data_IF_619237164811
#
_entry.id   IF_619237164811
#
_cell.length_a   1.000
_cell.length_b   1.000
_cell.length_c   1.000
_cell.angle_alpha   90.00
_cell.angle_beta   90.00
_cell.angle_gamma   90.00
#
_symmetry.space_group_name_H-M   'P 1'
#
loop_
_entity.id
_entity.type
_entity.pdbx_description
1 polymer ?
#
# COMPACT_ATOMS: atom_id res chain seq x y z
N UNK A 1 -27.46 -23.24 1.41
CA UNK A 1 -26.09 -23.99 1.75
C UNK A 1 -25.28 -23.64 2.90
N UNK A 2 -24.73 -23.93 3.69
CA UNK A 2 -24.16 -23.75 5.18
C UNK A 2 -23.25 -23.75 4.59
N UNK A 3 -22.30 -22.72 3.98
CA UNK A 3 -20.75 -23.06 3.83
C UNK A 3 -20.30 -22.87 4.65
N UNK A 4 -19.12 -23.21 5.45
CA UNK A 4 -18.55 -23.27 6.42
C UNK A 4 -17.63 -21.64 6.09
N UNK A 5 -17.02 -20.89 7.32
CA UNK A 5 -16.75 -19.99 7.28
C UNK A 5 -15.27 -20.07 6.10
N UNK A 6 -14.74 -19.11 5.32
CA UNK A 6 -13.33 -19.17 4.43
C UNK A 6 -12.32 -18.76 5.85
N UNK A 7 -11.22 -19.98 5.85
CA UNK A 7 -10.18 -19.75 6.94
C UNK A 7 -8.91 -19.98 5.96
N UNK A 8 -8.05 -18.75 6.52
CA UNK A 8 -6.91 -17.85 6.01
C UNK A 8 -5.97 -17.84 6.67
N UNK A 9 -4.81 -18.30 6.52
CA UNK A 9 -3.51 -17.98 7.46
C UNK A 9 -2.59 -17.06 6.71
N UNK A 10 -3.56 -15.77 7.09
CA UNK A 10 -2.61 -14.75 6.24
C UNK A 10 -1.01 -14.60 7.36
N UNK A 11 -0.02 -14.81 6.32
CA UNK A 11 1.98 -14.83 6.82
C UNK A 11 2.22 -12.44 6.29
N UNK A 12 3.20 -12.81 7.45
CA UNK A 12 3.28 -11.18 7.19
C UNK A 12 4.39 -10.76 8.12
N UNK A 13 5.83 -10.02 7.58
CA UNK A 13 6.75 -10.02 7.93
C UNK A 13 6.76 -8.54 9.02
N UNK A 14 5.61 -8.01 8.40
CA UNK A 14 5.20 -6.65 9.23
C UNK A 14 3.98 -6.34 9.89
N UNK A 15 3.86 -6.51 11.03
CA UNK A 15 2.50 -6.06 11.76
C UNK A 15 2.14 -4.73 12.63
N UNK A 16 0.90 -4.73 12.07
CA UNK A 16 0.96 -2.78 13.45
C UNK A 16 1.15 -3.29 14.89
N UNK A 17 1.71 -4.19 15.22
CA UNK A 17 2.08 -4.24 17.03
C UNK A 17 2.73 -3.32 17.44
N UNK A 18 3.74 -3.03 17.13
CA UNK A 18 4.74 -1.75 17.05
C UNK A 18 4.62 -0.70 16.73
N UNK A 19 4.78 0.77 18.09
CA UNK A 19 4.34 2.06 17.92
C UNK A 19 5.12 2.09 17.00
N UNK A 20 4.93 3.02 15.99
CA UNK A 20 5.65 3.64 14.38
C UNK A 20 5.64 2.35 13.14
N UNK A 21 4.92 1.27 12.99
CA UNK A 21 5.28 0.37 12.34
C UNK A 21 4.27 1.30 11.16
N UNK A 22 4.18 0.78 9.54
CA UNK A 22 3.44 1.58 8.36
C UNK A 22 2.35 0.81 7.71
N UNK A 23 2.59 -0.59 8.44
CA UNK A 23 1.97 -1.72 8.11
C UNK A 23 0.63 -1.53 8.22
N UNK A 24 -0.12 -0.56 8.57
CA UNK A 24 -1.45 -0.17 9.15
C UNK A 24 -2.76 -0.85 8.02
N UNK A 25 -2.29 -0.88 6.71
CA UNK A 25 -3.11 -1.15 5.52
C UNK A 25 -3.26 -3.08 5.58
N UNK A 26 -2.06 -3.61 5.98
CA UNK A 26 -2.08 -5.19 6.80
C UNK A 26 -3.39 -5.36 7.57
N UNK A 27 -3.07 -4.98 8.62
CA UNK A 27 -4.24 -5.20 9.51
C UNK A 27 -5.39 -4.76 9.01
N UNK A 28 -5.70 -3.35 8.25
CA UNK A 28 -6.80 -3.09 7.86
C UNK A 28 -7.63 -4.42 6.79
N UNK A 29 -6.63 -4.85 5.80
CA UNK A 29 -6.88 -6.07 5.32
C UNK A 29 -7.97 -6.44 5.69
N UNK A 30 -7.02 -7.38 6.92
CA UNK A 30 -7.39 -8.13 7.47
C UNK A 30 -8.94 -8.05 8.32
N UNK A 31 -8.98 -7.07 8.70
CA UNK A 31 -10.09 -6.53 9.51
C UNK A 31 -11.52 -6.31 8.82
N UNK A 32 -11.33 -5.86 8.19
CA UNK A 32 -12.36 -6.13 6.91
C UNK A 32 -12.40 -7.67 5.68
N UNK A 33 -11.79 -8.73 5.99
CA UNK A 33 -11.82 -9.75 5.36
C UNK A 33 -12.81 -10.27 6.57
N UNK A 34 -12.48 -10.26 8.09
CA UNK A 34 -13.23 -10.90 8.75
C UNK A 34 -14.49 -10.19 8.93
N UNK A 35 -14.74 -9.31 8.90
CA UNK A 35 -15.66 -8.14 8.50
C UNK A 35 -16.56 -8.79 7.09
N UNK A 36 -16.11 -9.66 6.31
CA UNK A 36 -16.52 -10.02 5.74
C UNK A 36 -16.88 -11.80 5.48
N UNK A 37 -16.76 -12.00 6.54
CA UNK A 37 -17.22 -13.69 6.84
C UNK A 37 -16.29 -14.43 6.44
N UNK A 38 -14.47 -14.08 6.60
CA UNK A 38 -13.63 -14.73 6.47
C UNK A 38 -12.82 -15.27 7.23
N UNK A 39 -12.66 -16.52 8.31
CA UNK A 39 -11.59 -16.43 9.27
C UNK A 39 -10.11 -16.36 8.96
N UNK A 40 -9.61 -15.01 9.88
CA UNK A 40 -8.37 -14.88 9.21
C UNK A 40 -7.46 -15.31 10.43
N UNK A 41 -6.53 -15.99 10.30
CA UNK A 41 -5.35 -15.92 11.65
C UNK A 41 -4.42 -15.11 11.22
N UNK A 42 -3.89 -15.05 11.85
CA UNK A 42 -2.47 -13.97 11.39
C UNK A 42 -0.78 -14.21 12.03
N UNK A 43 -0.07 -14.78 10.92
CA UNK A 43 1.37 -15.18 11.49
C UNK A 43 1.68 -14.57 11.15
N UNK A 44 2.23 -13.28 12.70
CA UNK A 44 3.46 -12.12 11.99
C UNK A 44 4.85 -12.98 12.65
N UNK A 45 5.75 -12.14 12.09
CA UNK A 45 7.17 -12.70 12.54
C UNK A 45 8.02 -11.35 11.96
N UNK A 46 9.25 -11.34 12.94
CA UNK A 46 10.16 -10.33 12.57
C UNK A 46 10.86 -10.00 11.07
N UNK A 47 10.60 -9.86 10.24
CA UNK A 47 11.72 -9.79 8.93
C UNK A 47 12.87 -9.33 8.99
N UNK A 48 13.20 -8.73 8.07
CA UNK A 48 15.04 -7.47 8.10
C UNK A 48 15.82 -8.74 7.49
N UNK A 49 17.15 -8.19 7.96
CA UNK A 49 18.24 -8.72 7.07
C UNK A 49 18.80 -9.67 7.88
N UNK A 50 18.21 -10.91 8.99
CA UNK A 50 18.41 -11.62 10.01
C UNK A 50 18.13 -12.72 8.82
N UNK A 51 18.83 -13.91 8.51
CA UNK A 51 18.16 -15.50 7.62
C UNK A 51 17.68 -16.24 8.51
N UNK A 52 18.08 -16.09 9.82
CA UNK A 52 17.45 -17.05 10.97
C UNK A 52 16.45 -16.56 11.96
N UNK A 53 15.93 -15.21 11.29
CA UNK A 53 14.63 -15.03 11.25
C UNK A 53 13.40 -15.31 10.57
N UNK A 54 14.08 -16.01 9.57
CA UNK A 54 12.88 -16.51 8.36
C UNK A 54 12.87 -18.07 8.32
N UNK A 55 13.93 -18.60 9.19
CA UNK A 55 14.29 -20.40 9.34
C UNK A 55 13.21 -20.35 10.80
N UNK A 56 13.50 -19.58 11.92
CA UNK A 56 12.69 -19.44 13.10
C UNK A 56 11.15 -19.91 12.62
N UNK A 57 11.17 -18.64 11.39
CA UNK A 57 9.64 -18.61 11.44
C UNK A 57 9.29 -19.68 10.89
N UNK A 58 9.84 -19.74 9.70
CA UNK A 58 9.66 -21.19 8.79
C UNK A 58 9.04 -22.45 9.30
N UNK A 59 9.95 -22.96 10.80
CA UNK A 59 10.03 -23.67 11.67
C UNK A 59 8.67 -23.53 12.23
N UNK A 60 8.40 -22.50 13.09
CA UNK A 60 7.12 -22.36 13.54
C UNK A 60 6.12 -22.45 13.09
N UNK A 61 5.92 -22.01 11.40
CA UNK A 61 4.94 -21.71 11.13
C UNK A 61 4.68 -23.65 10.46
N UNK A 62 5.80 -24.28 9.69
CA UNK A 62 5.72 -25.67 9.72
C UNK A 62 5.11 -26.42 10.82
N UNK A 63 5.23 -26.27 12.16
CA UNK A 63 4.87 -27.19 13.36
C UNK A 63 3.38 -26.45 13.66
N UNK A 64 2.59 -25.27 13.34
CA UNK A 64 1.66 -24.97 13.04
C UNK A 64 0.49 -25.76 11.86
N UNK A 65 1.26 -26.08 11.16
CA UNK A 65 0.97 -26.74 9.60
C UNK A 65 0.83 -28.31 9.39
N UNK A 66 1.97 -28.10 10.34
CA UNK A 66 1.88 -29.84 10.16
C UNK A 66 0.97 -30.61 11.78
N UNK A 67 -0.21 -30.24 12.37
CA UNK A 67 -0.98 -30.56 13.33
C UNK A 67 -2.23 -31.29 12.02
N UNK A 68 -2.85 -31.98 12.15
CA UNK A 68 -3.97 -32.64 11.68
C UNK A 68 -5.30 -31.86 12.24
N UNK A 69 -5.26 -30.46 12.42
CA UNK A 69 -6.33 -29.92 12.93
C UNK A 69 -6.29 -28.16 12.19
N UNK A 70 -5.20 -28.17 11.84
CA UNK A 70 -5.06 -26.62 11.19
C UNK A 70 -6.29 -26.25 10.38
N UNK A 71 -6.92 -26.42 9.93
CA UNK A 71 -8.21 -26.16 9.32
C UNK A 71 -8.41 -24.89 8.35
N UNK A 72 -7.08 -24.43 8.01
CA UNK A 72 -6.95 -23.85 7.24
C UNK A 72 -7.22 -23.64 5.70
N UNK A 73 -7.85 -23.17 4.85
CA UNK A 73 -8.50 -23.42 3.67
C UNK A 73 -7.19 -23.29 2.46
N UNK A 74 -6.72 -21.69 2.74
CA UNK A 74 -5.65 -21.44 2.01
C UNK A 74 -4.50 -20.83 2.92
N UNK A 75 -3.49 -20.19 2.28
CA UNK A 75 -2.17 -19.07 2.93
C UNK A 75 -2.32 -18.09 2.08
N UNK A 76 -2.12 -16.90 2.71
CA UNK A 76 -2.21 -15.83 1.95
C UNK A 76 -1.21 -15.23 2.38
N UNK A 77 0.11 -14.84 1.97
CA UNK A 77 1.24 -14.39 2.10
C UNK A 77 1.34 -12.77 1.49
N UNK A 78 1.60 -12.02 2.94
CA UNK A 78 1.84 -10.65 2.23
C UNK A 78 3.53 -9.98 2.27
N UNK A 79 3.44 -9.83 1.22
CA UNK A 79 5.42 -9.16 0.59
C UNK A 79 5.79 -11.12 -0.38
N UNK A 80 6.32 -10.61 -0.95
CA UNK A 80 7.28 -12.00 -1.58
C UNK A 80 7.93 -12.77 -0.68
N UNK A 81 8.71 -12.27 0.39
CA UNK A 81 9.73 -12.72 1.31
C UNK A 81 8.74 -13.64 2.65
N UNK A 82 7.87 -13.15 2.73
CA UNK A 82 6.46 -14.07 3.55
C UNK A 82 6.17 -15.52 2.95
N UNK A 83 6.03 -15.19 1.64
CA UNK A 83 5.45 -16.33 0.65
C UNK A 83 6.49 -17.41 1.12
N UNK A 84 8.02 -17.21 1.27
CA UNK A 84 9.12 -18.09 1.02
C UNK A 84 8.60 -19.09 2.22
N UNK A 85 7.86 -18.59 3.55
CA UNK A 85 7.53 -19.42 4.81
C UNK A 85 6.52 -20.15 4.08
N UNK A 86 6.15 -20.40 3.33
CA UNK A 86 4.78 -21.19 2.69
C UNK A 86 5.29 -22.50 2.22
N UNK A 87 6.57 -22.31 1.38
CA UNK A 87 7.36 -23.11 0.53
C UNK A 87 7.75 -24.16 1.66
N UNK A 88 8.36 -25.68 1.14
CA UNK A 88 7.15 -26.00 -0.29
C UNK A 88 5.61 -25.91 0.86
N UNK A 89 4.45 -25.66 -0.83
CA UNK A 89 3.17 -25.72 -0.36
C UNK A 89 2.89 -26.87 0.10
N UNK A 90 2.02 -26.41 1.34
CA UNK A 90 0.92 -27.55 1.87
C UNK A 90 -0.81 -27.41 1.72
N UNK A 91 -0.51 -25.52 1.41
CA UNK A 91 -1.95 -25.48 1.30
C UNK A 91 -1.63 -24.60 0.03
N UNK A 92 -2.85 -24.37 -0.97
CA UNK A 92 -3.00 -23.32 -1.66
C UNK A 92 -2.65 -21.85 -1.27
N UNK A 93 -1.72 -20.97 -2.06
CA UNK A 93 -0.84 -20.06 -1.70
C UNK A 93 -0.98 -18.93 -2.66
N UNK A 94 -1.85 -17.58 -2.01
CA UNK A 94 -2.01 -16.34 -2.53
C UNK A 94 -0.91 -15.56 -1.80
N UNK A 95 -0.38 -14.90 -2.74
CA UNK A 95 1.03 -13.76 -2.35
C UNK A 95 0.98 -12.42 -2.98
N UNK A 96 0.53 -11.08 -2.06
CA UNK A 96 0.06 -9.85 -2.51
C UNK A 96 1.70 -9.61 -2.00
N UNK A 97 2.14 -8.39 -3.85
CA UNK A 97 3.23 -8.34 -3.79
C UNK A 97 3.28 -6.30 -3.87
N UNK A 98 3.89 -5.88 -2.80
CA UNK A 98 3.33 -4.52 -2.75
C UNK A 98 4.54 -3.48 -3.22
N UNK A 99 5.76 -4.17 -4.16
CA UNK A 99 6.39 -3.15 -4.42
C UNK A 99 7.67 -3.02 -4.62
N UNK A 100 8.55 -2.94 -2.86
CA UNK A 100 9.57 -3.45 -2.33
C UNK A 100 10.42 -4.63 -2.85
N UNK A 101 9.46 -5.73 -2.27
CA UNK A 101 9.78 -7.11 -2.83
C UNK A 101 9.75 -7.72 -4.23
N UNK A 102 9.20 -6.26 -5.09
CA UNK A 102 9.67 -6.65 -6.60
C UNK A 102 10.57 -6.04 -7.47
N UNK A 103 10.55 -4.81 -6.93
CA UNK A 103 11.64 -3.89 -7.22
C UNK A 103 12.90 -4.18 -6.79
N UNK A 104 12.79 -4.42 -5.10
CA UNK A 104 14.40 -4.60 -4.50
C UNK A 104 14.30 -3.32 -3.72
N UNK A 105 15.84 -3.51 -2.78
CA UNK A 105 16.21 -2.69 -2.10
C UNK A 105 16.48 -1.87 -2.73
N UNK A 106 16.39 -0.60 -3.07
CA UNK A 106 17.30 0.14 -3.40
C UNK A 106 18.13 0.89 -2.65
N UNK A 107 19.21 1.45 -3.30
CA UNK A 107 20.34 2.20 -2.78
C UNK A 107 20.73 3.48 -2.78
N UNK A 108 21.36 4.26 -2.23
CA UNK A 108 21.35 5.61 -2.55
C UNK A 108 21.20 6.54 -4.26
N UNK A 109 21.70 5.45 -5.40
CA UNK A 109 21.81 5.61 -6.86
C UNK A 109 20.72 5.59 -7.13
N UNK A 110 19.88 4.62 -6.55
CA UNK A 110 18.10 4.45 -6.82
C UNK A 110 18.43 3.03 -7.82
N UNK A 111 19.43 1.94 -7.92
CA UNK A 111 19.67 0.86 -8.27
C UNK A 111 19.77 -0.28 -7.16
N UNK A 112 19.30 -1.51 -7.26
CA UNK A 112 18.67 -2.28 -6.48
C UNK A 112 20.20 -2.59 -5.89
N UNK A 113 20.32 -3.01 -4.40
CA UNK A 113 21.60 -3.08 -3.61
C UNK A 113 21.58 -5.13 -4.13
N UNK A 114 22.64 -5.76 -3.86
CA UNK A 114 23.15 -6.82 -3.48
C UNK A 114 22.04 -7.54 -2.84
N UNK A 115 21.25 -7.44 -1.58
CA UNK A 115 20.32 -7.90 -1.11
C UNK A 115 18.84 -7.31 -1.89
N UNK A 116 18.68 -6.25 -2.30
CA UNK A 116 17.25 -6.25 -3.39
C UNK A 116 17.99 -7.37 -4.19
N UNK A 117 18.67 -7.40 -5.27
CA UNK A 117 18.73 -8.56 -6.18
C UNK A 117 17.97 -9.68 -5.69
N UNK A 118 18.84 -10.17 -4.45
CA UNK A 118 18.02 -11.95 -3.86
C UNK A 118 16.80 -11.59 -3.62
N UNK A 119 16.71 -10.49 -2.95
CA UNK A 119 15.02 -10.01 -2.76
C UNK A 119 13.75 -10.43 -3.84
N UNK A 120 14.05 -9.75 -4.67
CA UNK A 120 13.84 -9.85 -6.16
C UNK A 120 13.53 -11.02 -6.48
N UNK A 121 15.03 -12.24 -6.85
CA UNK A 121 14.69 -13.46 -7.14
C UNK A 121 14.30 -14.54 -6.27
N UNK A 122 14.34 -14.14 -4.73
CA UNK A 122 13.26 -14.93 -4.20
C UNK A 122 11.64 -14.77 -4.34
N UNK A 123 11.47 -13.50 -4.24
CA UNK A 123 10.45 -13.11 -4.90
C UNK A 123 9.46 -13.63 -5.86
N UNK A 124 10.73 -13.38 -7.50
CA UNK A 124 9.85 -14.07 -8.08
C UNK A 124 10.00 -15.91 -8.44
N UNK A 125 10.52 -16.73 -7.45
CA UNK A 125 10.87 -17.58 -7.61
C UNK A 125 9.52 -17.82 -6.76
N UNK A 126 8.91 -17.42 -5.44
CA UNK A 126 7.36 -17.61 -4.80
C UNK A 126 6.11 -17.21 -5.82
N UNK A 127 6.63 -16.41 -6.40
CA UNK A 127 5.18 -15.98 -7.42
C UNK A 127 5.35 -16.86 -8.53
N UNK A 128 6.00 -17.71 -8.80
CA UNK A 128 5.73 -19.25 -9.72
C UNK A 128 5.63 -20.25 -9.05
N UNK A 129 5.17 -20.04 -7.55
CA UNK A 129 4.74 -21.21 -7.26
C UNK A 129 3.60 -21.23 -6.50
N UNK A 130 3.32 -19.80 -6.44
CA UNK A 130 1.66 -19.17 -6.09
C UNK A 130 0.57 -19.82 -7.10
N UNK A 131 -0.28 -20.12 -6.47
CA UNK A 131 -1.61 -20.42 -7.24
C UNK A 131 -2.66 -18.75 -7.71
N UNK A 132 -1.97 -17.95 -6.75
CA UNK A 132 -2.56 -16.27 -7.46
C UNK A 132 -1.32 -15.55 -6.86
N UNK A 133 -1.13 -14.71 -7.85
CA UNK A 133 -0.03 -13.71 -7.56
C UNK A 133 -1.49 -11.88 -7.62
N UNK A 134 -1.29 -11.21 -6.35
CA UNK A 134 -1.61 -10.26 -5.89
C UNK A 134 -1.01 -9.05 -6.12
N UNK A 135 -1.03 -8.13 -7.24
CA UNK A 135 -0.32 -6.49 -7.18
C UNK A 135 -1.06 -5.75 -6.73
N UNK A 136 -0.39 -4.76 -5.74
CA UNK A 136 -1.55 -3.47 -6.12
C UNK A 136 -1.47 -2.85 -6.76
N UNK A 137 -0.09 -2.77 -8.18
CA UNK A 137 -0.55 -2.29 -9.42
C UNK A 137 -0.12 -2.72 -10.56
N UNK A 138 -0.86 -2.11 -11.50
CA UNK A 138 -0.12 -2.68 -13.00
C UNK A 138 1.52 -2.68 -13.46
N UNK A 139 1.87 -1.64 -13.54
CA UNK A 139 3.14 -1.98 -13.27
C UNK A 139 4.23 -2.52 -12.83
N UNK A 140 3.89 -3.36 -11.49
CA UNK A 140 4.49 -4.13 -10.97
C UNK A 140 4.03 -5.37 -12.23
N UNK A 141 3.64 -5.84 -13.16
CA UNK A 141 3.37 -7.09 -13.62
C UNK A 141 4.87 -6.91 -14.58
N UNK A 142 5.66 -5.89 -15.28
CA UNK A 142 6.90 -6.23 -15.40
C UNK A 142 8.02 -7.22 -14.51
N UNK A 143 7.86 -6.73 -13.42
CA UNK A 143 8.65 -8.08 -12.42
C UNK A 143 8.56 -8.98 -12.05
N UNK A 144 7.56 -9.63 -13.38
CA UNK A 144 6.94 -11.00 -12.90
C UNK A 144 7.22 -11.84 -14.65
N UNK A 145 7.26 -13.07 -14.31
CA UNK A 145 6.69 -13.46 -15.61
C UNK A 145 4.84 -13.59 -16.17
N UNK A 146 5.17 -13.88 -17.53
CA UNK A 146 3.89 -14.19 -17.91
C UNK A 146 3.06 -15.61 -17.39
N UNK A 147 3.95 -16.03 -17.16
CA UNK A 147 2.84 -17.61 -16.69
C UNK A 147 2.65 -17.62 -15.36
N UNK A 148 3.17 -16.55 -14.77
CA UNK A 148 2.23 -16.26 -13.21
C UNK A 148 1.16 -15.36 -13.47
N UNK A 149 -0.06 -16.32 -13.00
CA UNK A 149 -1.83 -15.52 -12.65
C UNK A 149 -1.38 -14.46 -11.85
N UNK A 150 -1.72 -13.53 -12.46
CA UNK A 150 -1.88 -11.87 -12.04
C UNK A 150 -3.49 -11.11 -11.86
N UNK A 151 -3.26 -10.53 -10.73
CA UNK A 151 -4.76 -10.02 -10.51
C UNK A 151 -4.12 -8.91 -9.93
N UNK A 152 -4.44 -7.75 -10.57
CA UNK A 152 -4.17 -6.06 -10.08
C UNK A 152 -5.30 -5.74 -8.78
N UNK A 153 -5.04 -5.48 -7.93
CA UNK A 153 -5.19 -4.79 -6.24
C UNK A 153 -5.20 -4.34 -5.69
N UNK A 154 -5.15 -3.09 -5.64
CA UNK A 154 -4.71 -2.16 -5.04
C UNK A 154 -4.59 -2.11 -3.52
N UNK A 155 -4.12 -1.66 -2.69
CA UNK A 155 -4.64 -1.48 -1.33
C UNK A 155 -6.01 -0.64 -0.73
N UNK A 156 -6.69 -1.02 -0.17
CA UNK A 156 -7.77 -0.46 -0.10
C UNK A 156 -7.72 0.92 0.77
N UNK A 157 -8.79 1.66 0.93
CA UNK A 157 -9.10 2.65 1.90
C UNK A 157 -10.05 2.15 2.67
N UNK A 158 -9.92 2.58 3.83
CA UNK A 158 -11.00 2.75 4.86
C UNK A 158 -11.53 4.38 5.04
N UNK A 159 -12.21 4.29 3.97
CA UNK A 159 -13.14 5.55 3.58
C UNK A 159 -14.49 6.06 4.82
N UNK A 160 -14.18 5.44 5.75
CA UNK A 160 -15.03 5.92 7.36
C UNK A 160 -14.34 6.50 8.15
N UNK A 161 -12.97 6.57 7.78
CA UNK A 161 -11.67 7.03 8.40
C UNK A 161 -11.39 8.03 7.74
N UNK A 162 -11.11 7.49 6.50
CA UNK A 162 -10.51 9.36 5.71
C UNK A 162 -11.56 9.75 4.60
N UNK A 163 -11.93 10.73 5.71
CA UNK A 163 -13.31 11.58 4.98
C UNK A 163 -12.81 13.09 4.39
N UNK A 164 -13.95 13.61 3.79
CA UNK A 164 -13.65 14.87 4.47
C UNK A 164 -14.12 15.80 5.66
N UNK A 165 -13.00 16.51 5.84
CA UNK A 165 -13.26 16.88 7.59
C UNK A 165 -13.61 18.42 6.70
N UNK A 166 -14.57 19.22 7.19
CA UNK A 166 -14.19 20.73 7.34
C UNK A 166 -13.31 21.49 7.49
N UNK A 167 -12.23 22.28 6.90
CA UNK A 167 -10.85 22.85 6.66
C UNK A 167 -10.82 23.50 8.35
N UNK A 168 -11.90 24.34 8.78
CA UNK A 168 -11.83 25.44 9.81
C UNK A 168 -12.16 23.80 11.16
N UNK A 169 -12.31 22.90 11.05
CA UNK A 169 -13.00 22.16 11.94
C UNK A 169 -11.42 21.23 12.15
N UNK A 170 -10.58 21.18 10.81
CA UNK A 170 -9.47 19.61 11.16
C UNK A 170 -8.21 21.14 11.59
N UNK A 171 -8.47 22.14 10.96
CA UNK A 171 -7.43 23.27 12.09
C UNK A 171 -7.63 23.32 13.48
N UNK A 172 -8.93 23.80 13.60
CA UNK A 172 -9.07 23.83 15.42
C UNK A 172 -8.53 22.41 16.08
N UNK A 173 -8.59 21.24 15.48
CA UNK A 173 -8.73 20.02 16.17
C UNK A 173 -7.27 20.10 16.28
N UNK A 174 -6.20 21.05 15.03
CA UNK A 174 -4.58 20.36 15.19
C UNK A 174 -3.81 21.79 15.96
N UNK A 175 -5.39 22.42 16.09
CA UNK A 175 -4.01 23.88 16.60
C UNK A 175 -3.42 24.34 15.98
N UNK A 176 -3.93 25.04 15.04
CA UNK A 176 -3.50 25.71 13.64
C UNK A 176 -4.43 26.92 13.25
N UNK A 177 -3.17 27.94 13.19
CA UNK A 177 -4.07 29.28 12.58
C UNK A 177 -4.74 28.95 11.11
N UNK A 178 -6.10 29.31 11.15
CA UNK A 178 -6.85 29.46 10.03
C UNK A 178 -6.67 29.94 8.35
N UNK A 179 -5.76 31.01 8.51
CA UNK A 179 -5.03 31.64 7.21
C UNK A 179 -3.72 31.06 6.33
N UNK A 180 -3.04 30.50 7.42
CA UNK A 180 -2.29 29.67 7.12
C UNK A 180 -2.38 28.72 5.86
N UNK A 181 -1.32 28.86 4.91
CA UNK A 181 -1.51 28.23 3.65
C UNK A 181 -0.03 26.60 4.02
N UNK A 182 -0.56 25.53 3.94
CA UNK A 182 0.15 24.23 4.00
C UNK A 182 0.34 23.29 3.30
N UNK A 183 1.08 22.52 3.16
CA UNK A 183 1.35 21.63 2.00
C UNK A 183 1.96 20.39 3.31
N UNK A 184 1.22 19.67 2.62
CA UNK A 184 1.81 18.13 3.05
C UNK A 184 2.36 17.12 2.93
N UNK A 185 3.64 16.68 3.38
CA UNK A 185 4.59 15.53 3.07
C UNK A 185 4.45 14.14 4.06
N UNK A 186 3.63 13.40 3.71
CA UNK A 186 3.47 12.02 4.23
C UNK A 186 4.79 11.03 4.07
N UNK A 187 5.40 10.77 5.13
CA UNK A 187 6.75 10.03 4.63
C UNK A 187 7.88 10.07 5.81
N UNK A 188 8.39 9.72 5.93
CA UNK A 188 9.86 9.40 6.54
C UNK A 188 10.64 10.19 6.33
N UNK A 189 10.75 11.16 6.70
CA UNK A 189 11.99 12.44 5.90
C UNK A 189 13.17 11.97 5.72
N UNK A 190 13.75 10.48 6.59
CA UNK A 190 14.97 10.06 6.63
C UNK A 190 15.10 8.81 5.50
N UNK A 191 13.84 9.01 5.27
CA UNK A 191 14.06 7.94 3.72
C UNK A 191 14.47 7.74 2.59
N UNK A 192 15.39 7.54 2.12
CA UNK A 192 15.85 8.14 0.76
C UNK A 192 14.77 8.12 -0.22
N UNK A 193 14.03 7.36 -0.19
CA UNK A 193 13.15 6.95 -1.49
C UNK A 193 11.60 7.90 -1.98
N UNK A 194 11.52 8.56 -0.48
CA UNK A 194 10.57 9.62 -0.16
C UNK A 194 10.89 10.81 -0.54
N UNK A 195 12.30 11.15 -1.15
CA UNK A 195 12.93 12.23 -1.57
C UNK A 195 12.60 13.66 -0.62
N UNK A 196 12.57 13.60 0.79
CA UNK A 196 11.70 15.23 1.22
C UNK A 196 12.60 15.87 1.28
N UNK A 197 14.19 15.93 0.44
CA UNK A 197 14.79 17.16 0.38
C UNK A 197 14.14 18.00 -0.51
N UNK A 198 13.44 17.61 -1.66
CA UNK A 198 13.06 17.85 -3.10
C UNK A 198 12.03 18.39 -2.59
N UNK A 199 11.26 18.01 -1.92
CA UNK A 199 9.51 18.72 -1.30
C UNK A 199 9.94 19.70 -0.82
N UNK A 200 11.09 20.13 -0.03
CA UNK A 200 11.24 21.13 0.57
C UNK A 200 11.69 22.10 -0.04
N UNK A 201 12.54 21.60 -0.54
CA UNK A 201 13.05 22.66 -2.08
C UNK A 201 12.23 23.25 -2.69
N UNK A 202 11.33 22.48 -3.05
CA UNK A 202 9.99 23.26 -3.92
C UNK A 202 9.52 23.52 -2.78
N UNK A 203 8.86 23.33 -1.86
CA UNK A 203 8.05 24.46 -1.21
C UNK A 203 8.48 25.90 -0.54
N UNK A 204 10.10 25.71 -0.54
CA UNK A 204 11.08 26.95 -0.13
C UNK A 204 10.42 27.82 -1.29
N UNK A 205 10.92 27.51 -2.51
CA UNK A 205 10.04 28.53 -3.72
C UNK A 205 9.13 28.98 -3.68
N UNK A 206 7.93 28.25 -3.16
CA UNK A 206 6.67 28.55 -3.27
C UNK A 206 6.36 29.24 -1.49
N UNK A 207 7.06 29.10 -0.69
CA UNK A 207 6.69 30.14 0.39
C UNK A 207 7.85 31.59 0.20
N UNK A 208 8.24 32.26 -1.04
CA UNK A 208 8.94 33.20 -1.38
C UNK A 208 7.96 33.92 -1.67
N UNK A 209 6.85 33.30 -2.37
CA UNK A 209 5.42 34.03 -3.65
C UNK A 209 4.58 33.78 -2.60
N UNK A 210 3.79 32.91 -1.96
CA UNK A 210 2.65 33.00 -1.30
C UNK A 210 3.10 32.89 0.13
N UNK A 211 3.78 32.68 0.66
CA UNK A 211 4.10 32.44 2.36
C UNK A 211 3.44 30.65 2.99
N UNK A 212 3.90 29.98 1.99
CA UNK A 212 3.28 28.18 2.21
C UNK A 212 4.47 27.86 3.08
N UNK A 213 3.66 26.78 4.28
CA UNK A 213 4.50 25.90 4.86
C UNK A 213 4.79 24.66 4.49
N UNK A 214 5.43 23.65 4.97
CA UNK A 214 5.98 22.41 4.33
C UNK A 214 5.56 21.48 5.97
N UNK A 215 4.36 20.85 5.73
CA UNK A 215 3.78 20.20 7.46
C UNK A 215 4.36 18.41 6.70
N UNK A 216 4.82 18.30 7.66
CA UNK A 216 5.44 16.61 7.93
C UNK A 216 4.69 16.06 8.48
N UNK A 217 3.73 14.69 7.62
CA UNK A 217 2.96 13.89 8.10
C UNK A 217 3.82 12.95 8.78
N UNK A 218 4.77 12.72 9.35
CA UNK A 218 5.74 11.23 9.83
C UNK A 218 5.51 10.72 11.64
N UNK A 219 5.25 9.67 11.74
CA UNK A 219 5.29 9.71 12.67
C UNK A 219 3.60 10.18 13.76
N UNK A 220 2.75 10.75 12.67
CA UNK A 220 1.46 11.05 12.89
C UNK A 220 0.63 9.66 13.55
N UNK A 221 -0.64 9.30 14.72
CA UNK A 221 -1.20 8.52 14.59
C UNK A 221 -2.33 8.68 13.20
N UNK A 222 -2.38 7.28 13.31
CA UNK A 222 -3.34 7.16 12.08
C UNK A 222 -4.26 7.71 11.63
N UNK A 223 -5.00 7.42 13.19
CA UNK A 223 -6.53 8.46 13.40
C UNK A 223 -6.46 9.81 12.89
N UNK A 224 -5.11 10.30 12.99
CA UNK A 224 -5.21 11.89 12.95
C UNK A 224 -4.53 12.38 11.49
N UNK A 225 -4.33 11.52 11.00
CA UNK A 225 -3.87 11.59 9.22
C UNK A 225 -5.09 12.65 8.47
N UNK A 226 -6.33 12.20 8.95
CA UNK A 226 -7.66 12.50 7.82
C UNK A 226 -7.80 14.38 8.28
N UNK A 227 -7.12 14.66 9.23
CA UNK A 227 -6.75 15.78 9.79
C UNK A 227 -6.24 16.98 9.39
N UNK A 228 -4.93 15.82 8.83
CA UNK A 228 -3.73 16.57 8.65
C UNK A 228 -3.93 17.10 6.93
N UNK A 229 -4.47 16.04 6.69
CA UNK A 229 -5.04 16.19 4.75
C UNK A 229 -6.14 16.95 4.49
N UNK A 230 -6.87 17.25 5.30
CA UNK A 230 -7.97 18.06 5.33
C UNK A 230 -7.49 19.36 6.11
N UNK A 231 -6.92 19.40 7.15
CA UNK A 231 -6.28 21.17 7.37
C UNK A 231 -5.37 22.02 6.22
N UNK A 232 -4.83 20.80 5.85
CA UNK A 232 -3.66 21.33 4.42
C UNK A 232 -4.54 21.54 3.39
N UNK A 233 -3.69 22.28 1.88
CA UNK A 233 -4.19 22.89 1.07
C UNK A 233 -3.65 21.96 -0.72
N UNK A 234 -2.39 21.30 -0.08
CA UNK A 234 -2.31 20.54 -1.07
C UNK A 234 -0.95 19.23 -0.41
N UNK A 235 -1.00 18.17 -1.04
CA UNK A 235 -0.04 17.57 -0.47
C UNK A 235 1.07 17.10 -1.92
N UNK A 236 2.21 17.49 -1.93
CA UNK A 236 3.51 17.12 -2.24
C UNK A 236 3.92 15.92 -2.19
N UNK A 237 4.08 15.25 -3.65
CA UNK A 237 4.20 13.59 -3.23
C UNK A 237 5.41 13.57 -4.18
N UNK A 238 6.89 13.56 -3.89
CA UNK A 238 7.76 13.29 -4.39
C UNK A 238 8.89 12.10 -4.52
N UNK A 239 8.50 10.73 -4.09
CA UNK A 239 8.67 9.26 -3.88
C UNK A 239 9.03 9.29 -5.57
N UNK A 240 10.70 8.14 -5.36
CA UNK A 240 11.11 7.79 -6.75
C UNK A 240 10.58 6.50 -6.80
N UNK A 241 10.40 5.67 -6.02
CA UNK A 241 9.71 4.41 -6.21
C UNK A 241 8.71 4.33 -5.36
N UNK A 242 7.60 3.57 -5.88
CA UNK A 242 6.06 2.99 -5.17
C UNK A 242 5.79 1.98 -5.36
N UNK A 243 4.89 0.96 -4.50
CA UNK A 243 4.07 0.32 -5.46
C UNK A 243 2.82 0.39 -5.81
N UNK A 244 1.94 1.59 -4.77
CA UNK A 244 0.66 2.28 -4.73
C UNK A 244 0.46 2.81 -4.16
N UNK A 245 0.70 3.89 -3.91
CA UNK A 245 1.20 4.83 -2.57
C UNK A 245 -0.30 5.43 -1.85
N UNK A 246 -0.61 4.96 -0.87
CA UNK A 246 -1.78 5.07 0.39
C UNK A 246 -1.56 6.40 0.47
N UNK A 247 -0.54 7.43 0.78
CA UNK A 247 -0.61 8.37 0.89
C UNK A 247 -1.73 9.59 -0.11
N UNK A 248 -1.47 8.82 -1.24
CA UNK A 248 -1.64 9.73 -2.51
C UNK A 248 -3.38 9.22 -2.51
N UNK A 249 -3.75 8.29 -2.32
CA UNK A 249 -5.17 7.82 -2.30
C UNK A 249 -6.28 8.47 -1.27
N UNK A 250 -4.82 8.35 0.19
CA UNK A 250 -5.85 8.94 1.69
C UNK A 250 -6.47 10.36 0.82
N UNK A 251 -5.16 11.00 0.31
CA UNK A 251 -5.40 12.84 0.19
C UNK A 251 -6.45 12.76 -0.97
N UNK A 252 -6.49 12.21 -2.03
CA UNK A 252 -8.15 12.19 -2.63
C UNK A 252 -9.27 11.70 -1.57
N UNK A 253 -9.16 10.53 -0.87
CA UNK A 253 -10.46 10.63 0.01
C UNK A 253 -10.70 11.89 0.73
N UNK A 254 -9.84 12.46 1.04
CA UNK A 254 -10.25 13.71 1.87
C UNK A 254 -10.43 14.52 1.01
N UNK A 255 -10.19 14.64 -0.60
CA UNK A 255 -10.86 15.78 -1.67
C UNK A 255 -9.66 16.98 -1.25
N UNK A 256 -8.30 16.60 -1.23
CA UNK A 256 -7.05 17.39 -1.01
C UNK A 256 -6.25 16.99 -2.36
N UNK A 257 -5.97 18.20 -2.82
CA UNK A 257 -5.32 17.90 -4.21
C UNK A 257 -3.92 17.26 -4.13
N UNK A 258 -3.76 17.13 -5.14
CA UNK A 258 -1.97 16.32 -5.28
C UNK A 258 -1.38 16.65 -5.90
N UNK A 259 -0.30 17.24 -5.68
CA UNK A 259 1.13 17.64 -6.50
C UNK A 259 1.95 16.87 -6.45
N UNK A 260 2.31 16.07 -7.83
CA UNK A 260 3.14 14.90 -7.32
C UNK A 260 4.49 14.59 -9.08
N UNK A 261 5.36 13.98 -8.67
CA UNK A 261 6.35 13.49 -10.03
C UNK A 261 5.62 12.01 -10.34
N UNK A 262 6.34 11.54 -11.48
CA UNK A 262 5.54 10.50 -12.05
C UNK A 262 5.95 9.03 -11.29
N UNK A 263 4.96 8.76 -10.76
CA UNK A 263 5.71 7.72 -9.70
C UNK A 263 4.33 6.49 -10.07
N UNK A 264 4.82 5.19 -10.08
CA UNK A 264 3.85 4.12 -10.30
C UNK A 264 2.18 4.63 -10.14
N UNK A 265 1.60 3.73 -10.11
CA UNK A 265 -0.35 3.88 -10.66
C UNK A 265 -0.38 5.58 -10.36
N UNK A 266 0.52 6.77 -9.47
CA UNK A 266 -0.04 8.36 -9.65
C UNK A 266 -0.68 8.92 -10.65
N UNK A 267 0.07 8.77 -11.86
CA UNK A 267 -0.40 9.39 -13.22
C UNK A 267 -1.89 8.56 -13.44
N UNK A 268 -1.92 7.59 -12.99
CA UNK A 268 -3.55 7.58 -13.62
C UNK A 268 -4.51 7.38 -12.41
N UNK A 269 -3.97 7.74 -11.11
CA UNK A 269 -4.97 8.35 -9.96
C UNK A 269 -4.76 9.81 -9.93
N UNK A 270 -4.85 10.55 -10.94
CA UNK A 270 -4.74 12.16 -10.83
C UNK A 270 -5.33 12.64 -12.04
N UNK A 271 -5.33 11.70 -12.54
CA UNK A 271 -5.97 11.97 -14.43
C UNK A 271 -7.24 12.47 -13.76
N UNK A 272 -7.64 13.30 -14.91
CA UNK A 272 -9.18 14.48 -14.86
C UNK A 272 -9.34 15.17 -13.53
N UNK A 273 -8.72 15.22 -11.97
CA UNK A 273 -8.83 15.69 -11.07
C UNK A 273 -8.64 17.04 -10.34
N UNK A 274 -9.60 17.83 -11.02
CA UNK A 274 -9.03 19.53 -10.67
C UNK A 274 -8.24 19.87 -9.50
N UNK A 275 -7.45 20.16 -9.54
CA UNK A 275 -6.03 21.11 -8.62
C UNK A 275 -5.14 19.45 -8.27
N UNK A 276 -5.51 18.51 -8.97
CA UNK A 276 -4.04 17.70 -8.60
C UNK A 276 -3.00 17.82 -10.08
N UNK A 277 -2.16 17.60 -10.18
CA UNK A 277 -1.02 17.57 -11.16
C UNK A 277 0.07 16.68 -10.88
N UNK A 278 0.30 16.33 -12.17
CA UNK A 278 1.23 15.16 -12.22
C UNK A 278 2.66 16.14 -13.01
N UNK A 279 3.77 16.18 -12.04
CA UNK A 279 4.73 17.00 -12.96
C UNK A 279 5.78 16.87 -13.82
N UNK A 280 6.42 17.30 -14.85
CA UNK A 280 6.76 16.92 -16.00
C UNK A 280 8.00 16.45 -15.88
N UNK A 281 8.99 16.80 -14.80
CA UNK A 281 10.18 16.28 -14.77
C UNK A 281 9.91 16.17 -12.87
N UNK A 282 10.95 15.68 -12.28
CA UNK A 282 11.63 15.71 -11.07
C UNK A 282 12.21 16.94 -10.22
N UNK A 283 12.32 18.06 -10.97
CA UNK A 283 12.88 19.14 -10.67
C UNK A 283 12.31 19.93 -9.01
N UNK A 284 13.20 20.75 -8.33
CA UNK A 284 11.78 21.94 -7.22
C UNK A 284 11.38 22.64 -7.80
N UNK A 285 12.13 23.39 -9.12
CA UNK A 285 11.04 24.37 -10.15
C UNK A 285 10.05 24.06 -10.25
N UNK A 286 10.49 22.82 -11.05
CA UNK A 286 8.90 22.55 -12.23
C UNK A 286 7.62 21.71 -10.48
N UNK A 287 8.32 21.54 -9.53
CA UNK A 287 7.18 20.89 -8.78
C UNK A 287 6.97 22.64 -7.77
N UNK A 288 7.42 23.20 -7.59
CA UNK A 288 7.01 24.57 -6.84
C UNK A 288 5.81 25.18 -7.97
N UNK A 289 6.17 25.23 -9.55
CA UNK A 289 5.56 25.84 -10.57
C UNK A 289 3.92 25.06 -10.41
N UNK A 290 3.93 23.75 -10.30
CA UNK A 290 2.55 23.19 -9.70
C UNK A 290 1.84 23.31 -8.80
N UNK A 291 2.65 23.32 -7.68
CA UNK A 291 2.34 23.80 -6.29
C UNK A 291 1.65 25.10 -6.28
N UNK A 292 2.23 26.44 -7.01
CA UNK A 292 1.89 27.71 -7.12
C UNK A 292 0.36 27.74 -7.70
N UNK A 293 -0.04 26.86 -8.77
CA UNK A 293 -1.10 26.81 -8.97
C UNK A 293 -2.02 26.50 -8.51
N UNK A 294 -2.02 25.14 -8.06
CA UNK A 294 -2.72 24.84 -6.78
C UNK A 294 -3.32 25.10 -5.80
N UNK A 295 -1.85 26.17 -5.20
CA UNK A 295 -2.53 26.83 -3.58
C UNK A 295 -3.53 28.12 -4.71
N UNK A 296 -2.53 28.93 -5.61
CA UNK A 296 -3.48 29.72 -6.42
C UNK A 296 -5.11 29.49 -6.31
N UNK A 297 -5.62 28.37 -7.27
CA UNK A 297 -7.13 28.05 -6.86
C UNK A 297 -7.70 28.25 -5.92
N UNK A 298 -7.31 27.89 -4.26
CA UNK A 298 -7.64 27.95 -3.39
C UNK A 298 -9.08 26.70 -3.51
N UNK A 299 -9.47 26.21 -3.84
CA UNK A 299 -10.56 25.63 -4.18
C UNK A 299 -10.08 23.85 -4.15
N UNK A 300 -10.15 23.34 -3.23
CA UNK A 300 -10.32 21.90 -3.24
C UNK A 300 -10.50 21.12 -4.28
N UNK A 301 -10.58 19.69 -5.15
CA UNK A 301 -11.07 18.84 -6.14
C UNK A 301 -12.72 19.66 -6.12
N UNK A 302 -13.04 19.59 -5.51
CA UNK A 302 -14.48 19.88 -5.83
C UNK A 302 -15.36 18.51 -5.62
N UNK A 303 -14.94 17.51 -4.64
CA UNK A 303 -14.97 16.71 -4.42
C UNK A 303 -14.87 15.10 -5.64
N UNK A 304 -14.33 15.50 -6.44
CA UNK A 304 -13.76 14.44 -7.52
C UNK A 304 -12.90 13.74 -7.29
N UNK A 305 -11.54 13.96 -5.94
CA UNK A 305 -10.92 13.06 -5.12
C UNK A 305 -11.48 12.54 -4.66
N UNK A 306 -12.73 12.93 -3.50
CA UNK A 306 -13.49 11.60 -2.92
C UNK A 306 -14.13 10.67 -4.10
N UNK A 307 -14.80 10.86 -5.15
CA UNK A 307 -15.64 10.17 -6.01
C UNK A 307 -14.01 9.41 -6.81
N UNK A 308 -13.42 9.34 -7.01
CA UNK A 308 -12.33 8.62 -7.50
C UNK A 308 -11.95 7.59 -6.59
N UNK A 309 -11.54 8.53 -5.00
CA UNK A 309 -11.18 7.30 -4.34
C UNK A 309 -12.01 6.39 -3.87
N UNK A 310 -13.03 6.47 -3.98
CA UNK A 310 -14.62 5.46 -3.73
C UNK A 310 -14.18 4.11 -4.33
N UNK A 311 -13.59 4.50 -5.76
CA UNK A 311 -13.61 2.96 -5.78
C UNK A 311 -12.36 1.86 -5.35
N UNK A 312 -11.32 2.99 -3.99
CA UNK A 312 -10.32 2.10 -3.73
C UNK A 312 -11.10 1.59 -2.49
N UNK A 313 -12.31 1.48 -1.97
CA UNK A 313 -13.14 1.26 -0.54
C UNK A 313 -12.70 -0.35 -0.52
N UNK A 314 -11.84 0.13 0.64
CA UNK A 314 -11.61 -1.50 1.31
C UNK A 314 -12.48 -2.28 1.07
N UNK A 315 -13.76 -2.57 1.31
CA UNK A 315 -14.99 -3.42 1.18
C UNK A 315 -15.10 -3.87 -0.47
N UNK A 316 -14.88 -2.75 -1.03
CA UNK A 316 -14.65 -3.22 -3.02
C UNK A 316 -13.73 -4.51 -3.07
N UNK A 317 -12.62 -3.85 -2.11
CA UNK A 317 -11.13 -4.54 -2.72
C UNK A 317 -11.40 -5.66 -1.75
N UNK A 318 -11.78 -5.67 -0.86
CA UNK A 318 -11.95 -6.99 0.24
C UNK A 318 -12.66 -8.02 -0.90
N UNK A 319 -13.92 -7.83 -1.28
CA UNK A 319 -14.99 -8.88 -1.96
C UNK A 319 -14.15 -8.95 -3.37
N UNK A 320 -13.37 -8.57 -3.96
CA UNK A 320 -12.13 -8.90 -4.91
C UNK A 320 -11.16 -9.76 -4.75
N UNK A 321 -10.39 -9.46 -3.19
CA UNK A 321 -9.75 -10.74 -2.81
C UNK A 321 -10.25 -12.18 -2.33
N UNK A 322 -11.88 -11.73 -1.94
CA UNK A 322 -12.04 -12.68 -1.91
C UNK A 322 -12.70 -13.98 -2.56
N UNK A 323 -13.10 -13.08 -4.08
CA UNK A 323 -13.17 -13.99 -5.31
C UNK A 323 -11.92 -14.67 -5.95
N UNK A 324 -10.47 -14.31 -5.48
CA UNK A 324 -9.65 -14.21 -5.74
C UNK A 324 -9.35 -15.88 -4.99
N UNK A 325 -9.55 -15.71 -3.87
CA UNK A 325 -9.32 -17.07 -2.63
C UNK A 325 -10.47 -18.31 -3.51
N UNK A 326 -11.77 -17.72 -3.70
CA UNK A 326 -12.90 -18.86 -4.26
C UNK A 326 -12.22 -19.76 -6.13
N UNK A 327 -11.74 -18.46 -6.61
CA UNK A 327 -11.22 -19.32 -7.44
C UNK A 327 -9.65 -20.18 -7.58
N UNK A 328 -9.22 -19.78 -6.53
CA UNK A 328 -7.73 -20.40 -6.11
C UNK A 328 -8.31 -21.96 -5.72
N UNK A 329 -9.46 -22.36 -4.88
CA UNK A 329 -9.94 -22.97 -4.16
C UNK A 329 -10.44 -24.02 -5.07
N UNK A 330 -11.13 -23.33 -6.13
CA UNK A 330 -12.05 -23.83 -7.18
C UNK A 330 -11.49 -24.74 -8.80
N UNK A 331 -9.95 -24.05 -8.31
CA UNK A 331 -9.16 -24.89 -9.09
C UNK A 331 -8.08 -26.27 -8.35
N UNK A 332 -7.77 -26.00 -7.41
CA UNK A 332 -7.05 -27.49 -6.45
C UNK A 332 -8.59 -28.57 -6.26
N UNK A 333 -9.49 -28.02 -6.10
CA UNK A 333 -10.60 -29.18 -6.27
C UNK A 333 -10.43 -29.69 -7.74
N UNK A 334 -10.30 -29.18 -8.84
CA UNK A 334 -10.75 -29.59 -10.13
C UNK A 334 -9.71 -30.58 -10.47
N UNK A 335 -8.20 -30.03 -9.67
CA UNK A 335 -6.98 -31.19 -10.33
C UNK A 335 -7.25 -32.40 -8.83
N UNK A 336 -7.85 -32.82 -7.70
CA UNK A 336 -7.70 -33.83 -7.06
C UNK A 336 -9.04 -34.43 -7.27
N UNK A 337 -9.90 -34.30 -7.79
CA UNK A 337 -11.03 -35.10 -8.55
C UNK A 337 -10.50 -35.96 -9.91
N UNK A 338 -9.43 -35.21 -10.77
CA UNK A 338 -8.71 -35.76 -11.63
C UNK A 338 -7.73 -37.19 -11.69
N UNK A 339 -6.55 -36.36 -10.19
CA UNK A 339 -5.73 -37.65 -9.87
C UNK A 339 -7.03 -38.97 -8.89
N UNK A 340 -7.90 -38.98 -9.08
CA UNK A 340 -8.58 -40.21 -8.07
C UNK A 340 -9.53 -40.82 -8.99
N UNK A 341 -8.92 -40.48 -10.39
CA UNK A 341 -9.82 -41.58 -11.26
C UNK A 341 -8.56 -42.18 -12.17
N UNK A 342 -7.57 -42.11 -11.74
CA UNK A 342 -6.62 -43.04 -12.22
C UNK A 342 -5.89 -43.53 -11.49
#
# INVERSE_FOLDING_TARGET
>A
MNTAPLRVLMITSEWASDPGHTAHFIARQARFLRAAGVEVDVFAFRGGRRPLRYLTAWTRLRRRLAGNGHGYDLVHAQFGQSGLLALPKRLPLVVTFRGDDLFGILGKSGRPTPAGRLLQWLSRRVARQADAAILVSAHLQRYLSDSVATHIVPSGLDLDLFRCIPREEARLHLGWPPDERRVLFVGDPGDPRKRYELARQAVELVNYTLGAELVIGWRVPHEDMPFYMSACDALVFTSREEGSPNAVKEALACDLPVVSVAVADVPLRLQGIPGCEVCADDSAPTIAAALERTLRRQARSGGRGREAACQLDERILTARVIAIYRSVLAGTNGHQTVASRT
#
